data_IF_394147398514
#
_entry.id   IF_394147398514
#
_cell.length_a   1.000
_cell.length_b   1.000
_cell.length_c   1.000
_cell.angle_alpha   90.00
_cell.angle_beta   90.00
_cell.angle_gamma   90.00
#
_symmetry.space_group_name_H-M   'P 1'
#
loop_
_entity.id
_entity.type
_entity.pdbx_description
1 polymer ?
#
# COMPACT_ATOMS: atom_id res chain seq x y z
N UNK A 1 11.86 -2.24 13.50
CA UNK A 1 10.53 -2.65 14.18
C UNK A 1 9.72 -2.63 12.71
N UNK A 2 9.98 -2.00 12.13
CA UNK A 2 8.50 -1.57 10.39
C UNK A 2 9.11 -2.25 9.56
N UNK A 3 10.51 -2.86 9.56
CA UNK A 3 10.90 -3.47 8.36
C UNK A 3 10.52 -4.75 7.87
N UNK A 4 10.20 -5.61 8.51
CA UNK A 4 10.05 -7.05 8.65
C UNK A 4 8.55 -7.40 8.08
N UNK A 5 7.61 -5.89 8.31
CA UNK A 5 6.32 -5.87 8.21
C UNK A 5 5.97 -5.51 6.82
N UNK A 6 6.98 -4.83 6.28
CA UNK A 6 6.67 -4.29 4.58
C UNK A 6 6.41 -5.96 3.42
N UNK A 7 6.99 -7.26 4.06
CA UNK A 7 6.85 -8.51 3.10
C UNK A 7 5.54 -8.82 2.98
N UNK A 8 5.06 -8.48 1.73
CA UNK A 8 3.37 -8.89 1.15
C UNK A 8 2.85 -10.79 1.73
N UNK A 9 3.76 -11.32 1.85
CA UNK A 9 4.12 -12.82 2.13
C UNK A 9 3.42 -12.79 3.60
N UNK A 10 4.47 -12.41 4.39
CA UNK A 10 3.95 -11.96 5.91
C UNK A 10 2.51 -11.67 6.28
N UNK A 11 2.17 -10.84 5.04
CA UNK A 11 0.81 -9.61 5.71
C UNK A 11 -0.33 -11.09 5.06
N UNK A 12 -0.15 -11.75 4.19
CA UNK A 12 -1.27 -12.63 3.93
C UNK A 12 -1.20 -13.82 4.36
N UNK A 13 -0.20 -14.38 4.80
CA UNK A 13 -0.10 -15.04 5.77
C UNK A 13 -0.83 -14.90 7.54
N UNK A 14 -0.73 -14.00 7.80
CA UNK A 14 -1.23 -13.01 9.11
C UNK A 14 -2.71 -13.17 8.95
N UNK A 15 -2.87 -12.29 7.39
CA UNK A 15 -4.58 -11.94 7.64
C UNK A 15 -5.89 -13.64 7.48
N UNK A 16 -4.70 -14.32 6.81
CA UNK A 16 -5.43 -15.69 6.98
C UNK A 16 -5.40 -16.58 8.28
N UNK A 17 -4.69 -16.01 8.77
CA UNK A 17 -4.23 -16.83 10.26
C UNK A 17 -5.81 -15.99 11.46
N UNK A 18 -5.49 -14.79 10.49
CA UNK A 18 -6.87 -13.70 11.64
C UNK A 18 -8.07 -13.94 11.14
N UNK A 19 -8.19 -14.06 10.16
CA UNK A 19 -9.65 -14.31 9.46
C UNK A 19 -10.12 -14.88 8.85
N UNK A 20 -9.51 -16.16 8.69
CA UNK A 20 -9.63 -17.74 8.26
C UNK A 20 -10.09 -17.25 6.60
N UNK A 21 -9.65 -16.75 6.12
CA UNK A 21 -10.10 -16.06 4.64
C UNK A 21 -8.87 -15.35 3.86
N UNK A 22 -8.91 -15.92 2.39
CA UNK A 22 -7.43 -15.49 1.46
C UNK A 22 -7.81 -13.88 1.17
N UNK A 23 -6.77 -13.03 1.53
CA UNK A 23 -6.32 -11.76 0.93
C UNK A 23 -7.37 -11.33 -0.38
N UNK A 24 -8.46 -10.75 -0.18
CA UNK A 24 -8.98 -10.31 -1.57
C UNK A 24 -8.63 -9.33 -2.14
N UNK A 25 -8.39 -9.16 -3.46
CA UNK A 25 -7.43 -8.67 -4.86
C UNK A 25 -6.74 -6.94 -4.23
N UNK A 26 -7.94 -6.59 -3.78
CA UNK A 26 -7.60 -4.76 -2.91
C UNK A 26 -7.40 -4.73 -1.72
N UNK A 27 -7.80 -5.82 -1.11
CA UNK A 27 -7.41 -5.72 0.55
C UNK A 27 -6.11 -4.57 0.48
N UNK A 28 -4.97 -5.30 -0.05
CA UNK A 28 -3.66 -4.49 0.11
C UNK A 28 -3.69 -2.97 -0.39
N UNK A 29 -4.77 -2.55 -1.26
CA UNK A 29 -4.67 -1.42 -1.28
C UNK A 29 -5.25 -0.48 -0.35
N UNK A 30 -6.64 -1.09 -0.13
CA UNK A 30 -7.46 -0.62 1.19
C UNK A 30 -6.20 -0.32 2.18
N UNK A 31 -5.75 -1.38 3.19
CA UNK A 31 -4.74 -1.46 3.83
C UNK A 31 -3.37 0.19 4.13
N UNK A 32 -3.39 0.21 3.03
CA UNK A 32 -1.82 1.35 2.16
C UNK A 32 -3.13 2.68 2.17
N UNK A 33 -3.99 2.71 1.90
CA UNK A 33 -4.83 3.89 2.09
C UNK A 33 -5.21 4.40 3.46
N UNK A 34 -5.07 3.37 3.96
CA UNK A 34 -5.42 3.40 6.13
C UNK A 34 -4.65 3.97 6.58
N UNK A 35 -3.16 3.06 6.21
CA UNK A 35 -2.01 4.04 6.74
C UNK A 35 -1.56 5.45 6.17
N UNK A 36 -1.57 5.34 5.37
CA UNK A 36 -1.45 7.04 4.71
C UNK A 36 -2.26 7.83 5.84
N UNK A 37 -3.35 7.95 5.81
CA UNK A 37 -4.28 8.35 6.79
C UNK A 37 -3.87 8.56 7.77
N UNK A 38 -3.93 7.39 8.59
CA UNK A 38 -3.08 7.27 9.98
C UNK A 38 -2.08 8.21 10.30
N UNK A 39 -0.93 8.46 8.88
CA UNK A 39 0.33 8.72 9.53
C UNK A 39 0.05 10.23 9.00
N UNK A 40 -1.01 10.29 7.96
CA UNK A 40 -1.62 12.49 7.80
C UNK A 40 -1.62 12.56 9.19
N UNK A 41 -3.16 11.58 9.73
CA UNK A 41 -3.37 12.28 11.40
C UNK A 41 -2.39 12.56 12.39
N UNK A 42 -1.89 11.26 12.22
CA UNK A 42 -0.45 11.46 13.07
C UNK A 42 0.56 12.92 13.34
N UNK A 43 0.83 13.06 12.11
CA UNK A 43 1.54 14.16 11.85
C UNK A 43 1.05 15.56 11.92
N UNK A 44 -0.34 15.79 11.26
CA UNK A 44 -0.94 17.09 11.57
C UNK A 44 -1.59 17.57 13.13
N UNK A 45 -1.22 16.24 14.10
CA UNK A 45 -1.27 16.19 15.44
C UNK A 45 -3.12 16.80 15.71
N UNK A 46 -3.69 16.85 15.27
CA UNK A 46 -5.21 17.17 14.98
C UNK A 46 -6.38 16.40 14.46
N UNK A 47 -7.45 16.52 14.53
CA UNK A 47 -8.82 16.07 14.29
C UNK A 47 -9.41 17.13 13.31
N UNK A 48 -8.65 18.17 12.68
CA UNK A 48 -9.21 18.86 12.23
C UNK A 48 -8.88 18.63 10.72
N UNK A 49 -9.95 18.57 9.97
CA UNK A 49 -10.20 17.84 8.25
C UNK A 49 -9.14 18.71 7.47
N UNK A 50 -9.07 19.85 7.47
CA UNK A 50 -7.61 20.64 6.61
C UNK A 50 -6.49 20.45 6.78
N UNK A 51 -6.38 20.38 8.24
CA UNK A 51 -4.60 20.17 8.50
C UNK A 51 -4.60 18.69 8.46
N UNK A 52 -5.41 18.09 8.22
CA UNK A 52 -4.98 16.34 8.04
C UNK A 52 -4.76 16.33 6.04
N UNK A 53 -5.65 16.66 5.50
CA UNK A 53 -5.33 16.78 4.02
C UNK A 53 -4.15 17.80 3.56
N UNK A 54 -3.87 18.87 4.59
CA UNK A 54 -2.37 19.61 4.21
C UNK A 54 -1.07 18.53 4.37
N UNK A 55 -1.72 17.74 5.65
CA UNK A 55 -0.63 16.61 6.24
C UNK A 55 -0.22 15.13 4.84
N UNK A 56 -1.80 14.88 4.67
CA UNK A 56 -1.57 14.16 3.72
C UNK A 56 -1.02 13.92 2.56
N UNK A 57 -0.51 15.46 1.60
CA UNK A 57 -0.12 15.83 0.43
C UNK A 57 1.81 15.65 0.89
N UNK A 58 2.18 15.32 2.13
CA UNK A 58 3.24 15.06 2.56
C UNK A 58 3.84 13.86 3.41
N UNK A 59 2.46 12.56 3.26
CA UNK A 59 2.63 11.37 3.56
C UNK A 59 4.22 10.50 3.32
N UNK A 60 4.72 9.83 3.96
CA UNK A 60 5.78 9.23 3.13
C UNK A 60 5.79 7.82 4.22
N UNK A 61 5.65 6.82 3.98
CA UNK A 61 5.29 5.35 4.61
C UNK A 61 5.60 4.37 3.76
N UNK A 62 6.12 3.13 4.05
CA UNK A 62 6.12 1.65 3.46
C UNK A 62 5.32 0.86 3.83
N UNK A 63 3.90 0.76 2.65
CA UNK A 63 2.63 0.31 3.52
C UNK A 63 3.33 -2.11 2.34
N UNK A 64 1.93 -2.48 2.11
CA UNK A 64 2.35 -3.69 1.48
C UNK A 64 2.72 -3.30 0.35
N UNK A 65 2.34 -2.83 -0.40
CA UNK A 65 2.40 -2.08 -1.98
C UNK A 65 3.56 -1.30 -1.99
N UNK A 66 3.98 -1.57 -1.14
CA UNK A 66 5.43 -0.62 -1.25
C UNK A 66 5.79 1.42 -0.88
N UNK A 67 6.59 2.25 -0.98
CA UNK A 67 6.49 3.48 -0.88
C UNK A 67 4.82 4.17 -1.04
N UNK A 68 4.77 4.69 0.09
CA UNK A 68 3.36 5.63 -0.31
C UNK A 68 3.85 6.72 -0.19
N UNK A 69 3.67 7.76 -1.64
CA UNK A 69 4.48 8.96 -1.41
C UNK A 69 3.59 9.85 -3.23
N UNK A 70 3.26 11.12 -2.70
CA UNK A 70 2.08 11.78 -3.55
C UNK A 70 3.05 13.30 -4.38
N UNK A 71 2.87 13.07 -5.74
CA UNK A 71 3.12 13.96 -6.48
C UNK A 71 2.10 15.60 -6.13
N UNK A 72 2.54 16.62 -6.59
CA UNK A 72 2.04 17.77 -6.52
C UNK A 72 0.16 17.59 -7.18
N UNK A 73 -0.21 16.74 -7.54
CA UNK A 73 -1.65 16.31 -8.62
C UNK A 73 -2.29 15.15 -7.15
N UNK A 74 -1.30 14.40 -6.68
CA UNK A 74 -2.02 13.48 -5.58
C UNK A 74 -2.14 12.32 -5.96
N UNK A 75 -1.21 12.16 -7.52
CA UNK A 75 -1.18 10.36 -7.81
C UNK A 75 0.12 10.19 -6.71
N UNK A 76 0.22 8.59 -6.50
CA UNK A 76 1.22 8.10 -6.31
C UNK A 76 2.90 8.38 -7.23
N UNK A 77 3.60 8.54 -6.17
CA UNK A 77 4.98 8.25 -7.25
C UNK A 77 6.13 7.27 -7.32
N UNK A 78 5.98 6.52 -8.29
CA UNK A 78 6.56 5.61 -8.78
C UNK A 78 5.53 4.11 -8.41
N UNK A 79 4.51 4.20 -8.16
CA UNK A 79 3.92 2.82 -7.73
C UNK A 79 3.94 1.75 -8.57
N UNK A 80 4.25 0.34 -7.98
CA UNK A 80 3.89 -0.68 -8.81
C UNK A 80 3.47 -0.58 -9.49
N UNK A 81 3.46 -1.35 -10.63
CA UNK A 81 2.35 -1.82 -11.92
C UNK A 81 2.95 -3.21 -12.16
N UNK A 82 2.21 -4.14 -12.17
CA UNK A 82 2.32 -5.43 -12.38
C UNK A 82 1.72 -5.80 -13.85
N UNK A 83 2.38 -6.86 -14.21
CA UNK A 83 2.19 -7.13 -15.81
C UNK A 83 2.04 -8.90 -15.62
N UNK A 84 0.15 -8.81 -16.18
CA UNK A 84 -0.19 -10.27 -15.65
C UNK A 84 -0.30 -10.94 -17.75
N UNK A 85 -0.03 -12.26 -17.75
CA UNK A 85 -0.17 -12.95 -18.96
C UNK A 85 -1.95 -13.64 -18.71
N UNK A 86 -2.19 -14.36 -19.83
CA UNK A 86 -3.03 -15.63 -19.21
C UNK A 86 -2.73 -16.33 -20.18
N UNK A 87 -2.42 -17.50 -19.44
CA UNK A 87 -1.70 -19.34 -19.83
C UNK A 87 -2.83 -20.29 -19.63
N UNK A 88 -3.06 -20.93 -20.09
CA UNK A 88 -4.32 -21.79 -20.04
C UNK A 88 -5.25 -21.23 -19.30
N UNK A 89 -5.91 -20.09 -19.94
CA UNK A 89 -6.84 -19.86 -18.68
C UNK A 89 -6.86 -19.35 -17.60
N UNK A 90 -5.35 -19.15 -16.93
CA UNK A 90 -4.90 -18.51 -15.61
C UNK A 90 -4.28 -17.49 -15.67
N UNK A 91 -4.30 -16.55 -14.94
CA UNK A 91 -3.51 -15.07 -14.76
C UNK A 91 -2.38 -15.30 -14.25
N UNK A 92 -1.02 -15.35 -14.41
CA UNK A 92 0.66 -15.49 -14.85
C UNK A 92 1.12 -13.76 -14.57
N UNK A 93 1.29 -13.94 -12.89
CA UNK A 93 2.49 -12.76 -13.01
C UNK A 93 3.41 -12.79 -13.68
N UNK A 94 3.77 -11.65 -14.73
CA UNK A 94 5.35 -11.67 -15.69
C UNK A 94 6.31 -11.17 -15.00
N UNK A 95 5.89 -9.46 -14.34
CA UNK A 95 6.90 -8.64 -13.45
C UNK A 95 5.81 -7.08 -13.38
N UNK A 96 6.90 -6.97 -11.96
CA UNK A 96 6.36 -5.76 -11.59
C UNK A 96 7.65 -4.32 -11.95
N UNK A 97 6.80 -3.60 -12.38
CA UNK A 97 7.76 -2.17 -12.16
C UNK A 97 7.36 -1.12 -11.79
N UNK A 98 8.33 -0.56 -10.96
CA UNK A 98 8.08 0.78 -9.81
C UNK A 98 8.06 -0.39 -8.61
N UNK A 99 7.22 0.35 -7.82
CA UNK A 99 7.54 0.38 -6.41
C UNK A 99 9.05 0.56 -5.30
N UNK A 100 8.73 0.02 -4.18
CA UNK A 100 10.37 -0.22 -3.58
C UNK A 100 10.23 -1.95 -4.16
N UNK A 101 11.00 -2.23 -5.44
CA UNK A 101 11.00 -3.13 -6.05
C UNK A 101 12.06 -3.76 -6.57
N UNK A 102 13.17 -3.52 -6.22
CA UNK A 102 14.47 -4.72 -6.40
C UNK A 102 14.48 -5.04 -4.96
#
# INVERSE_FOLDING_TARGET
MYDDQADPRVAIKRYKVRFNQDVELYAPCAYDAALAMIKAIHDANSLDRAKIVASLAKVNVTGVTGRITFDPQGDLIKPPYTLFQVEQGQWKSLRTVGGSGA
#
